data_IF_014972134189
#
_entry.id   IF_014972134189
#
_cell.length_a   1.000
_cell.length_b   1.000
_cell.length_c   1.000
_cell.angle_alpha   90.00
_cell.angle_beta   90.00
_cell.angle_gamma   90.00
#
_symmetry.space_group_name_H-M   'P 1'
#
loop_
_entity.id
_entity.type
_entity.pdbx_description
1 polymer ?
#
# COMPACT_ATOMS: atom_id res chain seq x y z
N UNK A 1 9.24 -7.07 -0.89
CA UNK A 1 7.75 -6.56 -1.12
C UNK A 1 7.90 -6.32 -2.42
N UNK A 2 6.71 -6.66 -3.13
CA UNK A 2 6.19 -5.78 -4.39
C UNK A 2 5.28 -4.89 -4.36
N UNK A 3 5.56 -3.53 -4.17
CA UNK A 3 4.16 -2.41 -4.53
C UNK A 3 3.12 -2.73 -5.75
N UNK A 4 3.45 -2.98 -6.64
CA UNK A 4 2.45 -3.43 -7.40
C UNK A 4 1.30 -4.32 -6.81
N UNK A 5 2.21 -5.55 -6.55
CA UNK A 5 0.96 -6.41 -6.26
C UNK A 5 0.69 -6.17 -5.19
N UNK A 6 1.79 -5.35 -4.24
CA UNK A 6 0.26 -5.05 -3.19
C UNK A 6 -1.07 -3.90 -3.20
N UNK A 7 -0.82 -3.33 -4.23
CA UNK A 7 -2.23 -2.93 -4.97
C UNK A 7 -3.15 -3.57 -5.51
N UNK A 8 -2.42 -4.26 -6.40
CA UNK A 8 -3.68 -5.30 -6.26
C UNK A 8 -4.42 -5.96 -5.76
N UNK A 9 -3.17 -6.44 -4.93
CA UNK A 9 -4.35 -7.17 -3.68
C UNK A 9 -5.20 -6.35 -2.87
N UNK A 10 -4.96 -5.14 -2.34
CA UNK A 10 -5.95 -4.54 -1.90
C UNK A 10 -7.16 -3.91 -2.67
N UNK A 11 -6.91 -4.04 -4.08
CA UNK A 11 -7.95 -3.74 -4.95
C UNK A 11 -8.71 -5.05 -4.94
N UNK A 12 -8.59 -5.81 -5.40
CA UNK A 12 -9.15 -7.29 -5.38
C UNK A 12 -9.23 -7.67 -3.88
N UNK A 13 -9.23 -7.28 -2.95
CA UNK A 13 -9.77 -7.24 -1.57
C UNK A 13 -11.48 -6.24 -1.93
N UNK A 14 -11.11 -5.04 -2.68
CA UNK A 14 -12.39 -4.34 -2.78
C UNK A 14 -13.17 -4.57 -3.93
N UNK A 15 -12.88 -5.91 -4.48
CA UNK A 15 -13.84 -6.21 -5.92
C UNK A 15 -14.07 -4.89 -6.83
N UNK A 16 -12.59 -4.25 -6.91
CA UNK A 16 -12.99 -3.02 -7.89
C UNK A 16 -11.50 -3.23 -9.28
N UNK A 17 -12.40 -2.50 -10.27
CA UNK A 17 -10.87 -2.70 -11.40
C UNK A 17 -9.95 -2.24 -11.51
N UNK A 18 -9.31 -2.05 -11.76
CA UNK A 18 -7.93 -0.95 -11.95
C UNK A 18 -8.40 0.45 -12.59
N UNK A 19 -9.39 0.30 -13.63
CA UNK A 19 -9.88 1.76 -14.18
C UNK A 19 -10.44 2.52 -12.50
N UNK A 20 -11.45 1.79 -11.99
CA UNK A 20 -12.35 2.07 -10.76
C UNK A 20 -11.39 3.02 -9.94
N UNK A 21 -10.11 2.21 -9.62
CA UNK A 21 -9.04 2.63 -9.13
C UNK A 21 -8.54 3.76 -9.15
N UNK A 22 -7.54 3.50 -10.29
CA UNK A 22 -6.96 4.78 -10.81
C UNK A 22 -8.17 6.12 -11.18
N UNK A 23 -9.45 5.94 -11.26
CA UNK A 23 -10.35 7.21 -10.89
C UNK A 23 -10.32 7.86 -9.93
N UNK A 24 -10.97 6.53 -8.66
CA UNK A 24 -10.60 6.98 -7.03
C UNK A 24 -9.60 7.76 -6.69
N UNK A 25 -8.44 7.56 -7.17
CA UNK A 25 -6.88 7.88 -6.88
C UNK A 25 -6.55 9.11 -7.84
N UNK A 26 -7.40 9.24 -8.95
CA UNK A 26 -7.28 10.73 -9.68
C UNK A 26 -5.76 9.94 -10.41
N UNK A 27 -5.39 9.17 -10.99
CA UNK A 27 -4.27 8.60 -11.41
C UNK A 27 -4.65 8.27 -12.60
N UNK A 28 -3.82 8.23 -14.00
CA UNK A 28 -4.23 7.82 -15.13
C UNK A 28 -4.72 5.88 -15.20
N UNK A 29 -4.84 5.55 -15.76
CA UNK A 29 -5.27 3.90 -16.00
C UNK A 29 -3.91 3.41 -16.37
N UNK A 30 -3.93 3.50 -17.42
CA UNK A 30 -2.12 3.11 -18.01
C UNK A 30 -0.96 3.35 -16.76
N UNK A 31 -0.79 4.15 -16.37
CA UNK A 31 -0.01 4.78 -14.95
C UNK A 31 0.03 3.47 -13.91
N UNK A 32 -1.35 3.50 -13.51
CA UNK A 32 -1.86 2.23 -12.29
C UNK A 32 -1.33 1.16 -13.09
N UNK A 33 -1.76 0.97 -14.01
CA UNK A 33 -1.49 -0.94 -14.51
C UNK A 33 0.13 -0.86 -14.82
N UNK A 34 0.82 -0.21 -15.30
CA UNK A 34 2.00 -0.62 -15.43
C UNK A 34 2.61 -0.15 -14.19
N UNK A 35 2.03 0.22 -12.81
CA UNK A 35 2.70 0.00 -11.36
C UNK A 35 2.35 -1.25 -11.15
N UNK A 36 1.48 -2.12 -11.46
CA UNK A 36 0.96 -3.32 -10.77
C UNK A 36 1.37 -4.32 -11.79
N UNK A 37 1.75 -3.99 -12.70
CA UNK A 37 2.85 -4.93 -13.44
C UNK A 37 4.15 -4.75 -13.39
N UNK A 38 4.91 -4.26 -12.12
CA UNK A 38 5.79 -4.05 -12.00
C UNK A 38 7.02 -2.94 -12.99
N UNK A 39 6.46 -2.44 -13.85
CA UNK A 39 7.05 -1.26 -14.66
C UNK A 39 7.27 -0.20 -14.16
N UNK A 40 6.95 0.06 -13.28
CA UNK A 40 6.75 1.72 -12.52
C UNK A 40 6.63 1.63 -11.34
N UNK A 41 7.08 2.18 -10.75
CA UNK A 41 7.16 2.85 -9.06
C UNK A 41 6.70 3.80 -8.67
N UNK A 42 5.32 3.68 -7.90
CA UNK A 42 4.69 4.72 -7.60
C UNK A 42 5.70 6.01 -6.79
N UNK A 43 5.75 7.82 -6.79
CA UNK A 43 5.84 8.06 -5.42
C UNK A 43 5.65 8.32 -4.72
N UNK A 44 5.88 8.27 -3.36
CA UNK A 44 5.47 8.22 -2.05
C UNK A 44 3.87 9.37 -1.53
N UNK A 45 3.72 10.41 -2.96
CA UNK A 45 3.04 11.27 -3.08
C UNK A 45 1.48 10.49 -3.85
N UNK A 46 1.94 9.75 -5.08
CA UNK A 46 0.76 8.87 -5.58
C UNK A 46 0.17 7.60 -4.82
N UNK A 47 1.15 6.86 -4.04
CA UNK A 47 0.93 5.95 -3.18
C UNK A 47 -0.07 6.95 -2.37
N UNK A 48 0.27 7.69 -1.88
CA UNK A 48 -1.01 7.75 -1.04
C UNK A 48 -2.23 8.18 -1.53
N UNK A 49 -2.45 8.84 -2.54
CA UNK A 49 -3.63 8.58 -3.01
C UNK A 49 -4.33 7.54 -3.62
N UNK A 50 -3.07 6.33 -4.20
CA UNK A 50 -3.50 5.11 -4.37
C UNK A 50 -4.07 4.58 -2.82
N UNK A 51 -3.40 4.64 -1.74
CA UNK A 51 -3.80 4.05 -0.90
C UNK A 51 -5.45 4.22 0.22
N UNK A 52 -5.28 5.66 -0.11
CA UNK A 52 -6.74 7.25 0.13
C UNK A 52 -7.80 6.21 -0.64
N UNK A 53 -7.32 6.03 -1.86
CA UNK A 53 -8.42 5.21 -2.80
C UNK A 53 -9.09 4.21 -1.90
N UNK A 54 -8.40 3.36 -1.87
CA UNK A 54 -8.38 1.61 -1.34
C UNK A 54 -9.31 2.10 0.40
N UNK A 55 -9.06 3.20 1.07
CA UNK A 55 -8.94 3.28 1.75
C UNK A 55 -8.49 2.77 2.95
N UNK A 56 -7.12 2.59 3.07
CA UNK A 56 -6.10 2.19 3.98
C UNK A 56 -4.89 3.33 4.25
N UNK A 57 -4.36 2.76 5.24
CA UNK A 57 -3.58 3.56 5.15
C UNK A 57 -1.85 3.39 4.82
N UNK A 58 -1.23 4.23 4.95
CA UNK A 58 -0.17 3.95 4.23
C UNK A 58 0.95 2.74 5.43
N UNK A 59 0.79 2.64 6.72
CA UNK A 59 1.44 1.92 7.36
C UNK A 59 0.26 0.47 7.44
N UNK A 60 -1.15 0.36 7.14
CA UNK A 60 -1.96 -1.13 6.76
C UNK A 60 -0.95 -1.27 5.33
N UNK A 61 -0.88 -0.71 4.23
CA UNK A 61 -0.49 -1.03 3.09
C UNK A 61 0.67 -1.72 2.75
N UNK A 62 2.13 -1.42 3.77
CA UNK A 62 3.13 -1.91 4.14
C UNK A 62 3.34 -3.04 5.62
N UNK A 63 1.87 -3.14 5.83
CA UNK A 63 2.23 -4.25 7.15
C UNK A 63 1.65 -5.26 6.20
N UNK A 64 2.36 -6.37 6.29
CA UNK A 64 2.10 -7.47 5.87
C UNK A 64 2.07 -8.83 6.99
N UNK A 65 1.53 -9.80 5.94
CA UNK A 65 1.98 -10.95 6.40
C UNK A 65 3.23 -11.50 6.82
N UNK A 66 3.21 -11.62 7.90
CA UNK A 66 4.76 -12.22 8.27
C UNK A 66 6.02 -12.96 7.11
N UNK A 67 4.97 -13.87 6.34
CA UNK A 67 5.75 -14.14 5.68
C UNK A 67 6.57 -13.57 4.38
N UNK A 68 5.30 -12.15 4.27
CA UNK A 68 5.87 -11.45 2.82
C UNK A 68 7.12 -10.43 3.21
N UNK A 69 7.79 -10.51 4.30
CA UNK A 69 8.33 -8.71 4.57
C UNK A 69 9.65 -10.34 5.00
N UNK A 70 10.68 -9.02 4.75
CA UNK A 70 12.19 -9.69 5.74
C UNK A 70 12.13 -9.38 6.87
N UNK A 71 12.86 -10.50 7.64
CA UNK A 71 12.70 -10.28 9.22
C UNK A 71 13.33 -8.78 9.61
N UNK A 72 14.15 -8.55 9.20
CA UNK A 72 14.35 -7.36 9.53
C UNK A 72 13.96 -6.00 9.44
N UNK A 73 12.92 -6.02 8.09
CA UNK A 73 11.76 -5.31 8.16
C UNK A 73 10.87 -5.07 8.73
N UNK A 74 10.21 -6.88 9.08
CA UNK A 74 9.26 -7.19 10.37
C UNK A 74 9.45 -6.45 11.18
N UNK A 75 10.86 -6.64 12.42
CA UNK A 75 11.24 -5.60 13.33
C UNK A 75 11.30 -4.39 13.36
N UNK A 76 11.24 -4.05 11.99
CA UNK A 76 11.33 -2.10 11.98
C UNK A 76 9.80 -2.15 11.94
N UNK A 77 8.51 -2.79 11.37
CA UNK A 77 7.75 -2.35 11.40
C UNK A 77 6.86 -2.47 12.88
N UNK A 78 8.02 -3.40 13.24
CA UNK A 78 6.93 -3.67 15.01
C UNK A 78 7.61 -3.05 15.85
N UNK A 79 8.42 -1.99 15.74
CA UNK A 79 8.88 -1.42 16.58
C UNK A 79 8.33 -0.21 16.88
N UNK A 80 7.98 0.63 14.92
CA UNK A 80 7.13 1.33 15.03
C UNK A 80 5.77 1.42 15.44
N UNK A 81 5.34 0.45 15.38
CA UNK A 81 4.07 0.33 15.76
C UNK A 81 3.85 0.59 17.76
N UNK A 82 5.06 0.01 17.82
CA UNK A 82 4.74 -0.17 19.68
C UNK A 82 4.92 0.90 20.04
N UNK A 83 6.02 2.03 19.62
CA UNK A 83 6.22 3.47 19.47
C UNK A 83 4.96 4.27 19.57
N UNK A 84 4.02 4.17 18.43
CA UNK A 84 2.83 4.77 18.27
C UNK A 84 2.14 4.49 19.31
N UNK A 85 1.98 3.24 19.97
CA UNK A 85 1.27 2.52 21.35
C UNK A 85 1.25 3.73 21.78
N UNK A 86 2.45 3.41 22.48
CA UNK A 86 3.10 4.68 23.30
C UNK A 86 2.77 5.82 23.22
N UNK A 87 3.06 6.65 22.41
CA UNK A 87 2.17 7.90 22.12
C UNK A 87 0.74 8.08 22.23
N UNK A 88 0.41 7.22 21.85
CA UNK A 88 -1.32 7.41 22.08
C UNK A 88 -1.76 7.30 23.38
N UNK A 89 -1.03 6.28 23.92
CA UNK A 89 -1.29 5.85 25.71
C UNK A 89 -0.98 6.78 26.59
N UNK A 90 0.20 7.55 25.88
CA UNK A 90 0.45 9.23 26.89
C UNK A 90 -0.97 10.02 26.73
#
# INVERSE_FOLDING_TARGET
MNVGERIKYFREQKNITVNKLANLAGVSQSYLREIEFGNKQPTVEYLEYICWALNISLKDFFTTGESDIHPFLASAVSKLETEEQLKLAD
#
